data_IF_553948792597
#
_entry.id   IF_553948792597
#
_cell.length_a   1.000
_cell.length_b   1.000
_cell.length_c   1.000
_cell.angle_alpha   90.00
_cell.angle_beta   90.00
_cell.angle_gamma   90.00
#
_symmetry.space_group_name_H-M   'P 1'
#
loop_
_entity.id
_entity.type
_entity.pdbx_description
1 polymer ?
#
# COMPACT_ATOMS: atom_id res chain seq x y z
N UNK A 1 -13.33 -1.19 -27.85
CA UNK A 1 -12.34 -2.02 -26.69
C UNK A 1 -11.61 -1.44 -25.58
N UNK A 2 -12.57 -1.35 -25.18
CA UNK A 2 -12.54 -1.44 -23.52
C UNK A 2 -11.01 -1.82 -23.00
N UNK A 3 -9.77 -0.91 -23.13
CA UNK A 3 -8.41 -1.37 -22.45
C UNK A 3 -8.97 -0.43 -20.80
N UNK A 4 -9.47 -1.52 -19.64
CA UNK A 4 -10.07 -0.55 -19.28
C UNK A 4 -8.48 -0.15 -18.27
N UNK A 5 -8.61 0.54 -17.58
CA UNK A 5 -7.14 0.99 -16.80
C UNK A 5 -7.75 0.15 -15.60
N UNK A 6 -7.16 -0.69 -15.10
CA UNK A 6 -7.48 -1.05 -13.57
C UNK A 6 -6.90 -0.35 -12.65
N UNK A 7 -7.45 -0.13 -11.28
CA UNK A 7 -7.13 0.53 -10.17
C UNK A 7 -6.96 -0.18 -9.16
N UNK A 8 -5.88 -0.08 -8.16
CA UNK A 8 -6.08 -0.80 -6.77
C UNK A 8 -6.44 0.25 -5.77
N UNK A 9 -7.40 -1.00 -5.11
CA UNK A 9 -7.94 -0.80 -4.12
C UNK A 9 -7.97 -1.49 -2.68
N UNK A 10 -8.05 -1.43 -1.68
CA UNK A 10 -8.17 -1.90 -0.41
C UNK A 10 -9.45 -1.77 0.03
N UNK A 11 -9.90 -3.52 0.30
CA UNK A 11 -11.59 -3.78 0.74
C UNK A 11 -11.50 -2.77 1.83
N UNK A 12 -12.74 -2.72 2.68
CA UNK A 12 -13.06 -2.37 4.15
C UNK A 12 -14.25 -3.11 4.35
N UNK A 13 -14.78 -4.07 3.61
CA UNK A 13 -15.63 -5.18 3.99
C UNK A 13 -15.00 -6.26 3.10
N UNK A 14 -15.81 -7.50 3.39
CA UNK A 14 -16.03 -8.59 2.49
C UNK A 14 -16.62 -7.98 1.29
N UNK A 15 -15.97 -7.74 0.17
CA UNK A 15 -16.32 -8.08 -1.62
C UNK A 15 -16.32 -9.42 -2.05
N UNK A 16 -17.08 -9.65 -3.16
CA UNK A 16 -17.40 -11.10 -3.22
C UNK A 16 -17.00 -10.89 -4.68
N UNK A 17 -16.50 -11.27 -5.62
CA UNK A 17 -16.03 -10.94 -7.37
C UNK A 17 -16.59 -11.83 -8.10
N UNK A 18 -17.84 -12.13 -8.78
CA UNK A 18 -17.91 -12.98 -9.23
C UNK A 18 -17.27 -12.76 -10.88
N UNK A 19 -16.25 -14.09 -11.32
CA UNK A 19 -15.74 -13.60 -12.48
C UNK A 19 -16.33 -15.63 -13.44
N UNK A 20 -15.91 -15.68 -14.62
CA UNK A 20 -15.91 -16.31 -15.60
C UNK A 20 -15.61 -17.64 -14.74
N UNK A 21 -14.37 -17.76 -14.00
CA UNK A 21 -13.76 -19.08 -13.16
C UNK A 21 -14.72 -18.78 -11.50
N UNK A 22 -15.11 -18.35 -11.40
CA UNK A 22 -16.07 -18.50 -10.03
C UNK A 22 -15.84 -16.91 -9.36
N UNK A 23 -17.00 -17.36 -8.04
CA UNK A 23 -16.62 -16.17 -7.06
C UNK A 23 -15.11 -16.15 -5.82
N UNK A 24 -14.29 -15.06 -6.04
CA UNK A 24 -13.40 -14.90 -5.33
C UNK A 24 -14.20 -13.97 -3.98
N UNK A 25 -13.61 -14.40 -3.21
CA UNK A 25 -13.91 -13.70 -1.57
C UNK A 25 -12.58 -12.78 -1.37
N UNK A 26 -13.01 -11.29 -1.37
CA UNK A 26 -11.62 -10.34 -0.90
C UNK A 26 -11.86 -9.91 0.16
N UNK A 27 -10.98 -10.15 1.39
CA UNK A 27 -11.74 -9.98 2.74
C UNK A 27 -10.96 -8.37 3.11
N UNK A 28 -12.06 -7.98 4.24
CA UNK A 28 -11.00 -6.48 4.75
C UNK A 28 -9.93 -6.55 4.80
N UNK A 29 -9.42 -5.62 4.49
CA UNK A 29 -7.47 -5.47 4.55
C UNK A 29 -7.09 -5.75 3.24
N UNK A 30 -7.56 -6.50 2.45
CA UNK A 30 -7.03 -7.19 1.34
C UNK A 30 -6.80 -5.90 0.03
N UNK A 31 -5.83 -5.80 -0.39
CA UNK A 31 -5.15 -4.90 -1.62
C UNK A 31 -5.62 -5.79 -3.12
N UNK A 32 -6.48 -5.29 -3.72
CA UNK A 32 -7.14 -5.90 -5.11
C UNK A 32 -7.10 -4.88 -6.36
N UNK A 33 -6.92 -5.71 -7.36
CA UNK A 33 -6.81 -4.90 -8.44
C UNK A 33 -7.93 -4.78 -9.60
N UNK A 34 -8.61 -3.43 -9.45
CA UNK A 34 -10.16 -3.51 -9.96
C UNK A 34 -10.06 -2.69 -11.05
N UNK A 35 -11.63 -3.23 -12.62
CA UNK A 35 -11.70 -1.84 -13.15
C UNK A 35 -11.56 -0.25 -13.10
N UNK A 36 -11.24 0.23 -13.35
CA UNK A 36 -11.36 1.83 -12.73
C UNK A 36 -12.72 2.03 -12.58
N UNK A 37 -13.82 1.55 -13.48
CA UNK A 37 -15.13 2.07 -13.35
C UNK A 37 -15.81 1.39 -11.62
N UNK A 38 -15.26 -0.06 -11.96
CA UNK A 38 -15.70 -0.75 -10.29
C UNK A 38 -15.16 -0.13 -8.90
N UNK A 39 -14.42 -0.02 -9.00
CA UNK A 39 -13.29 0.83 -8.13
C UNK A 39 -13.78 1.90 -7.81
N UNK A 40 -14.11 2.95 -8.76
CA UNK A 40 -14.49 4.25 -8.55
C UNK A 40 -15.75 3.87 -7.46
N UNK A 41 -16.62 2.58 -8.14
CA UNK A 41 -17.83 2.66 -7.40
C UNK A 41 -18.07 2.32 -6.06
N UNK A 42 -17.05 1.58 -5.76
CA UNK A 42 -17.14 0.90 -4.43
C UNK A 42 -16.12 1.84 -3.21
N UNK A 43 -15.06 2.86 -3.95
CA UNK A 43 -14.77 3.54 -3.15
C UNK A 43 -15.67 4.87 -2.83
N UNK A 44 -16.53 5.31 -4.03
CA UNK A 44 -17.98 6.04 -3.65
C UNK A 44 -18.79 5.61 -2.76
N UNK A 45 -18.78 4.23 -2.50
CA UNK A 45 -19.83 3.82 -1.60
C UNK A 45 -19.38 3.24 -0.22
N UNK A 46 -17.79 3.64 -0.29
CA UNK A 46 -17.34 3.14 0.69
C UNK A 46 -16.87 1.82 1.37
N UNK A 47 -17.18 1.15 0.45
CA UNK A 47 -16.98 -0.37 0.78
C UNK A 47 -15.01 -0.66 0.47
N UNK A 48 -14.72 0.17 -0.63
CA UNK A 48 -12.76 -0.03 -0.39
C UNK A 48 -12.55 1.47 -0.61
N UNK A 49 -11.21 1.12 -0.34
CA UNK A 49 -10.18 3.03 -0.13
C UNK A 49 -9.29 2.36 -1.59
N UNK A 50 -8.96 3.83 -1.92
CA UNK A 50 -7.96 3.33 -3.13
C UNK A 50 -6.62 3.37 -2.31
N UNK A 51 -5.85 2.24 -2.96
CA UNK A 51 -4.33 1.92 -2.43
C UNK A 51 -3.63 2.53 -3.40
N UNK A 52 -2.93 3.37 -2.90
CA UNK A 52 -1.68 4.07 -3.50
C UNK A 52 -0.56 2.54 -3.30
N UNK A 53 0.29 2.53 -4.65
CA UNK A 53 1.14 2.13 -4.31
C UNK A 53 2.51 3.09 -4.24
N UNK A 54 2.58 2.83 -3.07
CA UNK A 54 3.03 3.49 -1.54
C UNK A 54 4.86 3.40 -2.39
N UNK A 55 5.03 4.07 -3.61
CA UNK A 55 6.67 4.71 -3.61
C UNK A 55 6.97 4.32 -2.09
N UNK A 56 7.84 3.19 -1.43
CA UNK A 56 8.00 3.06 -0.57
C UNK A 56 8.96 4.89 -0.26
N UNK A 57 8.87 5.42 0.65
CA UNK A 57 9.88 6.57 1.36
C UNK A 57 11.16 6.35 1.10
N UNK A 58 11.97 5.58 0.66
CA UNK A 58 13.51 5.51 0.69
C UNK A 58 14.19 6.09 1.63
N UNK A 59 14.07 4.66 2.30
CA UNK A 59 15.16 4.77 3.72
C UNK A 59 15.63 6.35 3.99
N UNK A 60 15.62 6.85 4.85
CA UNK A 60 16.66 8.31 4.96
C UNK A 60 17.91 7.40 5.60
N UNK A 61 18.79 7.36 4.70
CA UNK A 61 20.50 7.20 4.94
C UNK A 61 20.34 7.53 6.38
N UNK A 62 20.91 6.41 7.34
CA UNK A 62 21.06 6.63 8.27
C UNK A 62 22.18 8.02 8.91
N UNK A 63 21.91 8.25 10.07
CA UNK A 63 22.77 9.10 10.79
C UNK A 63 24.02 8.50 10.87
N UNK A 64 25.24 9.65 10.28
CA UNK A 64 26.82 8.69 10.59
C UNK A 64 26.83 9.01 12.21
N UNK A 65 27.21 7.54 12.26
CA UNK A 65 27.41 6.96 13.95
C UNK A 65 28.40 7.98 14.66
N UNK A 66 27.71 8.60 15.26
CA UNK A 66 28.89 9.21 16.31
C UNK A 66 29.89 8.29 17.20
N UNK A 67 30.86 8.65 16.52
CA UNK A 67 32.14 8.10 17.78
C UNK A 67 31.74 8.59 19.18
N UNK A 68 32.09 7.89 20.02
CA UNK A 68 32.07 8.93 21.65
C UNK A 68 33.84 8.39 21.46
N UNK A 69 34.58 9.22 21.00
CA UNK A 69 35.75 9.44 21.20
C UNK A 69 36.29 9.76 22.47
N UNK A 70 36.25 9.20 23.90
CA UNK A 70 36.85 8.90 24.85
C UNK A 70 38.21 9.79 24.89
N UNK A 71 38.79 10.72 25.73
CA UNK A 71 38.45 10.46 26.65
C UNK A 71 40.12 10.84 27.28
N UNK A 72 40.58 12.07 27.40
CA UNK A 72 41.65 11.95 28.43
C UNK A 72 43.05 11.41 28.09
N UNK A 73 44.25 11.97 27.99
CA UNK A 73 45.73 11.53 27.52
C UNK A 73 46.24 13.00 28.39
N UNK A 74 46.67 13.17 29.08
CA UNK A 74 48.36 13.59 29.25
C UNK A 74 48.34 15.01 29.26
N UNK A 75 48.07 15.49 30.81
CA UNK A 75 49.15 17.03 30.99
C UNK A 75 50.28 16.50 31.74
N UNK A 76 51.64 17.25 31.30
CA UNK A 76 52.90 16.54 31.46
C UNK A 76 54.13 17.60 30.70
#
# INVERSE_FOLDING_TARGET
MAGGKTRRVEARITLVRGDLGGLTSIRPGQTVDLPAGEAEALISRGFARAASTETAPLPKSAPPKKVPDGGDNGMG
#
